data_IF_407604398989
#
_entry.id   IF_407604398989
#
_cell.length_a   1.000
_cell.length_b   1.000
_cell.length_c   1.000
_cell.angle_alpha   90.00
_cell.angle_beta   90.00
_cell.angle_gamma   90.00
#
_symmetry.space_group_name_H-M   'P 1'
#
loop_
_entity.id
_entity.type
_entity.pdbx_description
1 polymer ?
#
# COMPACT_ATOMS: atom_id res chain seq x y z
N UNK A 1 -73.55 -8.78 43.40
CA UNK A 1 -74.25 -8.86 42.52
C UNK A 1 -72.70 -8.66 41.51
N UNK A 2 -72.10 -9.25 40.81
CA UNK A 2 -72.47 -10.53 40.30
C UNK A 2 -73.42 -10.15 39.36
N UNK A 3 -73.12 -10.39 37.57
CA UNK A 3 -74.20 -10.23 36.82
C UNK A 3 -74.58 -9.40 36.18
N UNK A 4 -73.63 -8.39 35.07
CA UNK A 4 -74.01 -7.69 34.11
C UNK A 4 -72.81 -8.61 32.83
N UNK A 5 -73.04 -9.13 32.17
CA UNK A 5 -72.22 -9.89 31.52
C UNK A 5 -73.11 -9.32 30.02
N UNK A 6 -72.29 -9.27 28.58
CA UNK A 6 -73.43 -9.46 27.22
C UNK A 6 -73.80 -8.00 27.09
N UNK A 7 -72.92 -7.25 26.03
CA UNK A 7 -73.37 -6.77 24.78
C UNK A 7 -72.49 -5.47 24.07
N UNK A 8 -71.20 -6.05 24.33
CA UNK A 8 -69.91 -4.99 23.94
C UNK A 8 -69.09 -5.52 23.26
N UNK A 9 -69.35 -7.18 22.70
CA UNK A 9 -68.30 -7.85 22.10
C UNK A 9 -69.23 -7.40 20.42
N UNK A 10 -68.87 -7.57 19.48
CA UNK A 10 -69.54 -7.53 17.84
C UNK A 10 -69.09 -6.11 18.14
N UNK A 11 -68.10 -5.20 17.10
CA UNK A 11 -67.85 -4.23 15.78
C UNK A 11 -66.77 -3.53 15.99
N UNK A 12 -65.72 -4.43 15.86
CA UNK A 12 -64.13 -3.85 15.56
C UNK A 12 -63.59 -4.79 14.75
N UNK A 13 -63.73 -5.45 13.44
CA UNK A 13 -62.82 -6.08 12.50
C UNK A 13 -63.20 -5.13 11.43
N UNK A 14 -62.07 -5.02 11.17
CA UNK A 14 -61.21 -4.87 9.89
C UNK A 14 -60.90 -2.92 9.81
N UNK A 15 -59.74 -2.59 10.40
CA UNK A 15 -58.70 -1.70 9.99
C UNK A 15 -57.62 -2.74 9.22
N UNK A 16 -57.83 -2.46 8.02
CA UNK A 16 -56.90 -2.82 6.80
C UNK A 16 -55.37 -3.08 7.60
N UNK A 17 -54.46 -3.99 7.75
CA UNK A 17 -53.17 -4.17 8.21
C UNK A 17 -52.68 -3.52 6.61
N UNK A 18 -52.56 -1.94 6.69
CA UNK A 18 -51.89 -1.50 5.62
C UNK A 18 -49.95 -2.40 5.43
N UNK A 19 -49.84 -3.72 4.77
CA UNK A 19 -48.49 -3.98 4.60
C UNK A 19 -47.75 -3.05 4.51
N UNK A 20 -46.90 -2.70 5.21
CA UNK A 20 -45.53 -2.11 4.96
C UNK A 20 -44.83 -3.00 3.74
N UNK A 21 -44.78 -2.22 2.95
CA UNK A 21 -44.19 -3.01 1.57
C UNK A 21 -42.74 -3.11 1.83
N UNK A 22 -42.98 -4.42 2.13
CA UNK A 22 -41.19 -4.97 2.08
C UNK A 22 -40.32 -3.88 0.80
N UNK A 23 -39.79 -3.05 1.44
CA UNK A 23 -38.86 -1.65 0.77
C UNK A 23 -37.75 -3.13 0.51
N UNK A 24 -37.76 -4.14 -0.96
CA UNK A 24 -36.63 -4.52 -1.85
C UNK A 24 -35.64 -3.73 -1.36
N UNK A 25 -35.08 -4.53 -0.36
CA UNK A 25 -33.57 -4.01 0.00
C UNK A 25 -32.51 -3.91 -1.49
N UNK A 26 -32.79 -2.78 -2.10
CA UNK A 26 -31.81 -2.33 -3.06
C UNK A 26 -30.19 -2.93 -3.08
N UNK A 27 -29.91 -4.07 -3.11
CA UNK A 27 -28.63 -4.76 -3.18
C UNK A 27 -27.39 -3.97 -3.93
N UNK A 28 -27.28 -2.87 -3.08
CA UNK A 28 -26.12 -2.39 -2.96
C UNK A 28 -25.17 -2.98 -2.62
N UNK A 29 -24.13 -3.96 -2.61
CA UNK A 29 -23.07 -4.29 -2.27
C UNK A 29 -22.29 -3.41 -1.24
N UNK A 30 -23.48 -3.33 0.08
CA UNK A 30 -22.58 -2.37 1.01
C UNK A 30 -21.54 -3.15 1.36
N UNK A 31 -20.54 -2.43 1.98
CA UNK A 31 -19.10 -2.24 2.07
C UNK A 31 -19.30 -3.54 3.40
N UNK A 32 -19.27 -4.74 3.45
CA UNK A 32 -18.79 -5.53 4.72
C UNK A 32 -18.67 -4.64 5.99
N UNK A 33 -18.99 -4.59 6.92
CA UNK A 33 -18.83 -4.40 8.02
C UNK A 33 -17.60 -4.93 8.43
N UNK A 34 -17.16 -6.29 7.96
CA UNK A 34 -15.59 -6.88 8.34
C UNK A 34 -15.24 -7.29 7.03
N UNK A 35 -14.52 -6.63 6.17
CA UNK A 35 -13.71 -6.70 4.82
C UNK A 35 -12.95 -8.29 5.09
N UNK A 36 -13.12 -8.65 3.66
CA UNK A 36 -12.69 -10.33 4.17
C UNK A 36 -10.77 -9.45 3.58
N UNK A 37 -10.31 -8.98 2.82
CA UNK A 37 -9.05 -7.87 2.42
C UNK A 37 -9.53 -6.74 2.33
N UNK A 38 -8.23 -6.19 3.34
CA UNK A 38 -7.99 -4.69 3.10
C UNK A 38 -6.44 -5.09 1.83
N UNK A 39 -6.61 -3.62 1.25
CA UNK A 39 -5.76 -3.16 0.40
C UNK A 39 -4.73 -1.99 0.46
N UNK A 40 -3.77 -2.06 1.05
CA UNK A 40 -2.61 -0.27 1.30
C UNK A 40 -1.78 -0.61 0.28
N UNK A 41 -2.20 1.07 -0.53
CA UNK A 41 -1.62 1.29 -1.81
C UNK A 41 -1.13 2.48 -1.35
N UNK A 42 0.16 2.44 -1.06
CA UNK A 42 1.43 3.74 -1.10
C UNK A 42 2.10 4.41 -2.50
N UNK A 43 1.72 5.12 -3.24
CA UNK A 43 2.41 5.49 -4.14
C UNK A 43 3.09 6.39 -3.91
N UNK A 44 5.11 6.09 -3.95
CA UNK A 44 5.56 6.96 -3.76
C UNK A 44 6.00 8.09 -4.55
N UNK A 45 5.90 9.27 -3.71
CA UNK A 45 6.60 10.64 -4.13
C UNK A 45 5.30 10.93 -5.13
N UNK A 46 3.73 10.25 -4.93
CA UNK A 46 2.74 11.03 -5.55
C UNK A 46 2.58 12.26 -5.14
N UNK A 47 2.27 13.35 -5.52
CA UNK A 47 1.76 14.27 -5.57
C UNK A 47 0.66 14.37 -5.59
N UNK A 48 -0.30 15.16 -5.12
CA UNK A 48 -2.02 14.89 -4.55
C UNK A 48 -2.49 16.01 -6.43
N UNK A 49 -1.72 16.48 -6.78
CA UNK A 49 -1.96 17.38 -8.23
C UNK A 49 -1.93 16.83 -9.37
N UNK A 50 -1.14 15.25 -9.22
CA UNK A 50 -0.92 13.98 -10.30
C UNK A 50 -2.50 13.69 -10.63
N UNK A 51 -3.01 13.60 -9.56
CA UNK A 51 -5.07 13.09 -9.39
C UNK A 51 -5.37 13.65 -10.58
N UNK A 52 -5.25 14.82 -10.93
CA UNK A 52 -6.44 16.31 -11.58
C UNK A 52 -5.46 16.92 -12.58
N UNK A 53 -4.25 16.65 -12.39
CA UNK A 53 -3.48 17.22 -13.74
C UNK A 53 -3.26 16.36 -15.00
N UNK A 54 -3.71 14.92 -14.65
CA UNK A 54 -3.48 14.26 -15.59
C UNK A 54 -4.88 13.29 -15.95
N UNK A 55 -5.53 13.53 -15.40
CA UNK A 55 -7.00 12.93 -15.28
C UNK A 55 -7.75 12.90 -17.06
N UNK A 56 -7.46 13.54 -17.66
CA UNK A 56 -7.73 13.59 -19.14
C UNK A 56 -7.35 12.14 -19.85
N UNK A 57 -5.81 11.64 -18.82
CA UNK A 57 -5.13 10.60 -19.74
C UNK A 57 -5.61 8.83 -18.86
N UNK A 58 -5.82 9.52 -17.77
CA UNK A 58 -6.24 8.46 -16.82
C UNK A 58 -7.50 7.59 -17.59
N UNK A 59 -7.54 6.50 -17.62
CA UNK A 59 -8.68 5.41 -17.78
C UNK A 59 -9.65 5.16 -16.63
N UNK A 60 -10.72 4.17 -16.67
CA UNK A 60 -12.32 4.36 -16.13
C UNK A 60 -11.67 3.26 -14.95
N UNK A 61 -10.59 2.49 -14.79
CA UNK A 61 -10.35 1.27 -13.81
C UNK A 61 -9.16 1.95 -13.06
N UNK A 62 -8.78 2.71 -12.42
CA UNK A 62 -7.27 3.21 -12.14
C UNK A 62 -8.12 4.26 -10.46
N UNK A 63 -7.09 5.51 -10.72
CA UNK A 63 -7.55 6.69 -10.03
C UNK A 63 -8.63 7.06 -10.34
N UNK A 64 -9.38 7.56 -11.02
CA UNK A 64 -10.53 7.83 -11.48
C UNK A 64 -11.87 7.06 -10.60
N UNK A 65 -11.71 5.79 -10.79
CA UNK A 65 -12.35 5.12 -10.01
C UNK A 65 -12.32 5.29 -8.66
N UNK A 66 -11.65 5.08 -8.46
CA UNK A 66 -11.14 5.49 -6.58
C UNK A 66 -11.25 7.03 -6.35
N UNK A 67 -11.57 7.94 -7.19
CA UNK A 67 -11.72 8.94 -7.22
C UNK A 67 -13.88 9.59 -6.80
N UNK A 68 -13.92 8.58 -8.05
CA UNK A 68 -16.05 8.62 -8.29
C UNK A 68 -16.64 7.77 -7.23
N UNK A 69 -16.10 6.89 -6.95
CA UNK A 69 -17.01 5.42 -6.39
C UNK A 69 -16.47 5.73 -5.01
N UNK A 70 -15.37 5.67 -4.65
CA UNK A 70 -14.74 6.17 -3.12
C UNK A 70 -14.77 7.05 -2.36
N UNK A 71 -14.20 7.80 -1.36
CA UNK A 71 -13.95 9.11 -0.68
C UNK A 71 -12.25 9.33 -1.04
N UNK A 72 -12.57 11.13 -1.28
CA UNK A 72 -11.04 11.53 -1.47
C UNK A 72 -10.81 12.60 -0.20
N UNK A 73 -10.08 12.63 0.16
CA UNK A 73 -9.29 13.13 1.13
C UNK A 73 -8.44 14.10 0.63
N UNK A 74 -8.66 15.64 -0.14
CA UNK A 74 -8.08 16.66 -0.75
C UNK A 74 -7.48 17.59 0.18
N UNK A 75 -7.28 17.46 1.59
CA UNK A 75 -6.47 18.10 2.23
C UNK A 75 -5.53 17.64 3.29
N UNK A 76 -4.79 16.45 2.93
CA UNK A 76 -4.20 15.84 3.71
C UNK A 76 -2.91 16.07 3.63
N UNK A 77 -1.90 16.18 5.03
CA UNK A 77 -0.54 17.14 4.73
C UNK A 77 -0.19 16.09 5.91
N UNK A 78 1.52 15.98 5.78
CA UNK A 78 2.24 15.43 7.08
C UNK A 78 2.34 16.63 7.99
N UNK A 79 2.38 16.10 9.00
CA UNK A 79 2.29 16.95 10.27
C UNK A 79 3.67 16.83 10.63
N UNK A 80 4.53 16.35 10.24
CA UNK A 80 6.61 16.39 10.47
C UNK A 80 7.31 16.51 9.29
N UNK A 81 7.85 16.42 10.15
CA UNK A 81 9.38 17.24 9.15
C UNK A 81 10.47 15.87 9.29
N UNK A 82 11.52 14.89 8.60
CA UNK A 82 11.36 14.83 7.31
C UNK A 82 10.43 14.35 6.75
N UNK A 83 9.98 14.70 5.16
CA UNK A 83 8.62 13.78 4.76
C UNK A 83 9.34 12.96 3.01
N UNK A 84 10.35 12.11 3.79
CA UNK A 84 10.89 10.54 3.46
C UNK A 84 10.32 10.06 3.72
N UNK A 85 10.58 8.66 2.73
CA UNK A 85 9.76 7.55 2.37
C UNK A 85 9.66 6.56 3.73
N UNK A 86 10.72 6.50 4.34
CA UNK A 86 10.60 5.33 5.71
C UNK A 86 9.65 6.26 6.46
N UNK A 87 9.97 7.34 6.77
CA UNK A 87 9.46 8.31 7.97
C UNK A 87 7.20 7.89 7.52
N UNK A 88 7.10 8.74 6.34
CA UNK A 88 6.02 8.20 5.30
C UNK A 88 5.30 6.76 5.93
N UNK A 89 6.02 5.89 5.49
CA UNK A 89 5.24 4.47 5.23
C UNK A 89 5.26 3.72 6.52
N UNK A 90 5.75 4.23 7.56
CA UNK A 90 5.75 3.58 8.98
C UNK A 90 4.31 4.92 9.63
N UNK A 91 4.47 6.38 9.47
CA UNK A 91 3.79 6.99 9.61
C UNK A 91 2.10 6.78 9.31
N UNK A 92 2.02 6.64 7.90
CA UNK A 92 0.20 6.35 7.25
C UNK A 92 0.01 4.93 7.84
N UNK A 93 0.93 3.71 8.33
CA UNK A 93 0.54 2.38 8.92
C UNK A 93 0.14 2.16 10.49
N UNK A 94 0.97 3.10 11.55
CA UNK A 94 1.01 3.25 12.47
C UNK A 94 0.13 4.14 12.86
N UNK A 95 -0.67 5.04 12.35
CA UNK A 95 -0.91 6.42 12.51
C UNK A 95 -0.47 7.47 13.80
N UNK A 96 0.71 7.13 13.48
CA UNK A 96 1.67 8.27 14.25
C UNK A 96 2.77 9.10 13.61
N UNK A 97 3.42 9.64 14.52
CA UNK A 97 4.75 10.45 13.82
C UNK A 97 6.57 9.92 14.42
N UNK A 98 7.26 10.51 13.60
CA UNK A 98 8.19 9.73 13.74
C UNK A 98 8.97 9.78 15.09
N UNK A 99 8.54 10.49 16.10
CA UNK A 99 8.45 11.06 17.07
C UNK A 99 8.36 10.10 18.45
N UNK A 100 7.01 9.01 17.81
CA UNK A 100 6.69 8.16 18.32
C UNK A 100 6.86 6.43 18.10
N UNK A 101 6.77 6.75 16.43
CA UNK A 101 7.19 5.30 16.02
C UNK A 101 8.85 4.89 15.64
N UNK A 102 9.39 6.18 16.02
CA UNK A 102 11.15 5.76 16.00
C UNK A 102 12.00 6.32 14.50
N UNK A 103 10.81 5.84 13.99
CA UNK A 103 11.44 6.27 11.99
C UNK A 103 11.46 7.42 11.48
N UNK A 104 13.40 8.16 12.06
CA UNK A 104 13.23 9.51 11.69
C UNK A 104 13.31 9.98 10.43
N UNK A 105 13.84 9.19 9.17
CA UNK A 105 14.65 9.23 8.37
C UNK A 105 14.95 8.07 7.55
N UNK A 106 15.41 7.83 6.12
CA UNK A 106 15.67 7.01 6.09
C UNK A 106 17.22 6.27 6.50
N UNK A 107 18.20 6.98 6.85
CA UNK A 107 18.93 6.89 7.24
C UNK A 107 19.24 8.08 8.15
N UNK A 108 19.71 7.95 9.75
CA UNK A 108 20.28 8.42 10.79
C UNK A 108 21.45 8.03 11.57
N UNK A 109 22.16 8.97 11.97
CA UNK A 109 23.36 8.67 13.19
C UNK A 109 22.99 8.06 14.23
N UNK A 110 23.34 7.19 14.70
CA UNK A 110 22.70 6.34 15.90
C UNK A 110 24.04 6.67 17.06
N UNK A 111 23.27 7.20 18.11
CA UNK A 111 24.55 7.97 18.77
C UNK A 111 25.26 6.81 19.97
N UNK A 112 24.66 5.92 20.26
CA UNK A 112 24.89 4.65 20.84
C UNK A 112 25.96 3.82 20.34
N UNK A 113 25.90 3.39 19.02
CA UNK A 113 26.60 2.41 18.08
C UNK A 113 27.24 3.21 17.64
N UNK A 114 27.45 4.77 16.99
CA UNK A 114 28.28 5.83 16.61
C UNK A 114 28.73 5.71 15.05
N UNK A 115 27.06 5.23 14.08
CA UNK A 115 27.02 4.86 13.12
C UNK A 115 26.01 5.40 12.22
N UNK A 116 25.79 5.31 11.29
CA UNK A 116 25.12 5.74 9.88
C UNK A 116 24.40 4.32 9.98
N UNK A 117 23.46 4.43 10.59
CA UNK A 117 22.48 3.19 10.25
C UNK A 117 20.98 3.54 9.24
N UNK A 118 20.52 2.77 8.80
CA UNK A 118 19.40 2.35 7.97
C UNK A 118 17.80 2.24 8.83
N UNK A 119 16.71 2.72 8.17
CA UNK A 119 15.39 2.70 8.49
C UNK A 119 14.96 1.15 9.07
N UNK A 120 15.14 0.52 8.16
CA UNK A 120 14.90 -1.12 7.81
C UNK A 120 16.36 -2.12 8.14
N UNK A 121 17.49 -1.49 8.47
CA UNK A 121 18.82 -2.07 7.87
C UNK A 121 18.99 -2.81 9.69
N UNK A 122 19.39 -4.36 9.02
CA UNK A 122 19.35 -5.44 10.33
C UNK A 122 20.11 -6.21 9.99
N UNK A 123 21.60 -6.36 10.90
CA UNK A 123 22.51 -7.04 11.07
C UNK A 123 22.22 -8.51 11.67
N UNK A 124 21.28 -8.44 12.29
CA UNK A 124 20.79 -9.82 13.29
C UNK A 124 20.06 -10.82 12.66
N UNK A 125 19.41 -10.57 11.08
CA UNK A 125 18.94 -11.01 10.21
C UNK A 125 19.76 -11.51 8.89
N UNK A 126 19.74 -12.48 8.64
CA UNK A 126 20.12 -13.24 6.92
C UNK A 126 19.32 -13.10 5.89
N UNK A 127 20.05 -12.75 4.72
CA UNK A 127 19.15 -12.29 3.54
C UNK A 127 18.59 -14.15 2.97
N UNK A 128 16.89 -13.89 2.24
CA UNK A 128 16.75 -14.85 1.89
C UNK A 128 15.95 -14.54 0.45
N UNK A 129 16.23 -15.54 -0.39
CA UNK A 129 16.48 -15.54 -1.69
C UNK A 129 17.27 -14.78 -2.74
N UNK A 130 18.63 -14.44 -1.87
CA UNK A 130 19.91 -13.54 -1.94
C UNK A 130 21.21 -14.14 -1.44
N UNK A 131 22.66 -13.76 -1.44
CA UNK A 131 23.78 -13.71 -1.40
C UNK A 131 24.34 -11.86 -0.68
N UNK A 132 23.16 -11.14 -0.75
CA UNK A 132 23.49 -9.90 -0.46
C UNK A 132 22.72 -9.24 0.70
N UNK A 133 23.58 -8.46 1.35
CA UNK A 133 23.40 -7.27 2.60
C UNK A 133 22.02 -6.76 2.40
N UNK A 134 21.66 -6.64 0.76
CA UNK A 134 20.35 -5.83 0.43
C UNK A 134 18.99 -6.93 1.42
N UNK A 135 19.43 -8.47 1.57
CA UNK A 135 18.54 -8.66 2.51
C UNK A 135 18.66 -8.88 3.91
N UNK A 136 19.48 -8.11 4.14
CA UNK A 136 19.80 -7.98 5.64
C UNK A 136 18.45 -6.76 6.63
N UNK A 137 17.49 -6.91 6.11
CA UNK A 137 15.93 -6.19 6.88
C UNK A 137 15.43 -6.53 7.80
N UNK A 138 14.61 -5.24 8.71
CA UNK A 138 13.64 -5.74 9.51
C UNK A 138 12.77 -4.70 9.98
N UNK A 139 11.35 -4.98 10.22
CA UNK A 139 11.16 -3.63 11.27
C UNK A 139 11.45 -3.18 12.66
N UNK A 140 12.80 -3.84 13.14
CA UNK A 140 13.25 -3.88 14.43
C UNK A 140 13.31 -2.13 15.26
N UNK A 141 13.81 -1.79 14.54
CA UNK A 141 13.85 -0.04 14.72
C UNK A 141 12.45 0.74 15.11
N UNK A 142 11.28 0.14 14.47
CA UNK A 142 9.83 0.67 14.69
C UNK A 142 9.66 0.29 15.96
N UNK A 143 9.20 1.43 17.19
CA UNK A 143 8.80 0.99 18.27
C UNK A 143 7.46 1.49 18.38
N UNK A 144 6.63 1.14 17.60
CA UNK A 144 5.06 0.90 17.73
C UNK A 144 4.07 -0.08 16.82
N UNK A 145 3.24 -0.45 17.23
CA UNK A 145 2.62 -1.24 16.06
C UNK A 145 2.12 -0.73 15.07
N UNK A 146 2.05 -1.81 13.56
CA UNK A 146 1.11 -0.83 12.95
C UNK A 146 -0.75 -1.20 12.95
N UNK A 147 -1.37 -0.95 11.87
CA UNK A 147 -3.32 -1.49 11.89
C UNK A 147 -2.38 -2.61 11.53
N UNK A 148 -1.59 -3.39 10.51
CA UNK A 148 -1.36 -4.99 10.40
C UNK A 148 -1.41 -5.55 11.74
N UNK A 149 -0.43 -5.13 12.64
CA UNK A 149 -0.24 -5.88 14.02
C UNK A 149 -1.41 -5.85 14.39
N UNK A 150 -2.25 -4.84 14.83
CA UNK A 150 -3.29 -4.71 15.59
C UNK A 150 -4.27 -5.56 15.11
N UNK A 151 -4.35 -5.79 13.56
CA UNK A 151 -5.37 -6.94 12.95
C UNK A 151 -4.58 -7.98 13.26
N UNK A 152 -3.18 -8.46 13.20
CA UNK A 152 -3.10 -10.10 13.57
C UNK A 152 -3.60 -10.31 15.26
N UNK A 153 -3.36 -9.32 16.12
CA UNK A 153 -3.87 -9.51 17.76
C UNK A 153 -5.36 -9.50 17.67
N UNK A 154 -6.06 -8.90 17.23
CA UNK A 154 -6.87 -8.89 17.18
C UNK A 154 -7.80 -10.31 16.77
N UNK A 155 -6.88 -10.97 15.89
CA UNK A 155 -7.45 -11.83 15.21
C UNK A 155 -6.92 -13.55 15.82
N UNK A 156 -6.36 -13.12 16.63
CA UNK A 156 -5.13 -14.07 17.43
C UNK A 156 -4.41 -14.81 16.30
N UNK A 157 -3.72 -14.11 15.49
CA UNK A 157 -2.50 -14.46 14.20
C UNK A 157 -3.48 -15.15 13.42
N UNK A 158 -4.68 -15.49 13.36
CA UNK A 158 -5.92 -16.09 11.79
C UNK A 158 -5.24 -14.98 11.09
N UNK A 159 -5.18 -13.92 11.29
CA UNK A 159 -5.42 -12.79 9.58
C UNK A 159 -3.87 -13.12 9.18
N UNK A 160 -3.99 -12.78 7.68
CA UNK A 160 -2.64 -12.48 7.13
C UNK A 160 -2.12 -11.45 6.86
N UNK A 161 -0.99 -11.12 7.16
CA UNK A 161 -0.32 -9.60 6.50
C UNK A 161 0.71 -10.06 5.78
N UNK A 162 0.83 -9.23 4.65
CA UNK A 162 2.15 -9.25 3.81
C UNK A 162 1.93 -7.73 3.04
N UNK A 163 3.46 -7.56 3.06
CA UNK A 163 4.51 -6.48 2.19
C UNK A 163 4.83 -6.95 1.36
N UNK A 164 4.74 -5.77 -0.02
CA UNK A 164 5.47 -5.84 -0.98
C UNK A 164 5.50 -4.55 -1.08
N UNK A 165 6.77 -4.18 -2.06
CA UNK A 165 7.44 -3.34 -2.81
C UNK A 165 8.52 -3.68 -3.17
N UNK A 166 9.18 -1.99 -4.11
CA UNK A 166 9.96 -2.87 -5.04
C UNK A 166 11.16 -2.37 -4.20
N UNK A 167 11.41 -1.45 -2.92
CA UNK A 167 11.69 -0.77 -1.75
C UNK A 167 11.64 -1.70 -0.40
N UNK A 168 13.08 -1.91 -0.13
CA UNK A 168 12.43 -3.32 1.50
C UNK A 168 11.57 -2.18 2.77
N UNK A 169 11.68 -0.74 2.79
CA UNK A 169 11.36 0.16 4.26
C UNK A 169 9.76 0.23 3.21
N UNK A 170 9.35 0.40 2.05
CA UNK A 170 8.35 0.15 1.60
C UNK A 170 7.31 -0.87 1.29
N UNK A 171 7.99 -2.20 2.20
CA UNK A 171 7.17 -3.58 2.27
C UNK A 171 7.25 -3.71 3.83
N UNK A 172 8.43 -3.41 4.20
CA UNK A 172 8.62 -3.97 5.74
C UNK A 172 7.71 -2.89 7.04
N UNK A 173 7.95 -1.46 7.05
CA UNK A 173 6.82 -0.44 7.72
C UNK A 173 6.03 -0.73 7.40
N UNK A 174 4.63 -0.92 6.72
CA UNK A 174 3.98 -1.23 6.51
C UNK A 174 3.41 -2.44 6.95
N UNK A 175 3.86 -3.65 6.43
CA UNK A 175 3.62 -4.33 7.27
C UNK A 175 3.86 -4.99 8.38
N UNK A 176 4.87 -3.99 9.08
CA UNK A 176 4.88 -4.29 10.81
C UNK A 176 5.36 -5.40 11.24
N UNK A 177 5.44 -5.80 12.20
CA UNK A 177 6.28 -6.74 13.22
C UNK A 177 5.95 -8.21 12.99
N UNK A 178 4.56 -8.32 13.16
CA UNK A 178 3.85 -9.64 13.01
C UNK A 178 3.21 -10.01 12.09
N UNK A 179 3.67 -9.21 10.61
CA UNK A 179 4.07 -9.51 9.00
C UNK A 179 4.08 -11.18 9.20
N UNK A 180 3.16 -11.91 7.93
CA UNK A 180 3.15 -13.36 7.74
C UNK A 180 4.72 -13.20 6.53
N UNK A 181 4.39 -12.09 6.12
CA UNK A 181 6.34 -11.78 4.85
C UNK A 181 6.11 -10.29 4.58
N UNK A 182 6.98 -9.97 4.24
CA UNK A 182 7.52 -9.18 3.77
C UNK A 182 8.34 -9.33 2.45
N UNK A 183 8.11 -8.82 1.45
CA UNK A 183 8.98 -9.03 -0.22
C UNK A 183 9.34 -7.37 -0.29
N UNK A 184 10.61 -7.80 -1.21
CA UNK A 184 11.19 -6.40 -1.82
C UNK A 184 12.38 -6.81 -2.56
N UNK A 185 12.03 -5.92 -3.68
CA UNK A 185 13.04 -6.36 -4.98
C UNK A 185 14.33 -5.93 -5.39
N UNK A 186 15.10 -6.97 -5.21
CA UNK A 186 16.66 -6.74 -5.60
C UNK A 186 16.89 -6.87 -7.15
N UNK A 187 16.84 -5.43 -7.53
CA UNK A 187 17.04 -5.16 -9.04
C UNK A 187 18.64 -5.61 -9.34
N UNK A 188 19.47 -5.03 -8.87
CA UNK A 188 20.62 -5.15 -8.66
C UNK A 188 21.53 -6.20 -9.99
N UNK A 189 21.70 -7.13 -9.98
CA UNK A 189 22.24 -8.09 -10.74
C UNK A 189 21.81 -9.61 -10.83
N UNK A 190 20.36 -9.70 -10.13
CA UNK A 190 19.47 -10.98 -9.74
C UNK A 190 17.96 -10.18 -10.07
N UNK A 191 17.77 -9.45 -10.52
CA UNK A 191 16.14 -9.06 -10.85
C UNK A 191 15.22 -10.12 -9.83
N UNK A 192 15.67 -9.90 -8.39
CA UNK A 192 14.72 -11.50 -7.69
C UNK A 192 14.04 -10.33 -6.70
N UNK A 193 12.62 -11.24 -6.12
CA UNK A 193 11.84 -10.49 -4.95
C UNK A 193 12.60 -11.70 -4.29
N UNK A 194 13.12 -10.77 -2.16
CA UNK A 194 13.79 -11.37 -1.49
C UNK A 194 13.11 -10.92 -0.58
N UNK A 195 13.61 -11.59 0.64
CA UNK A 195 12.90 -11.28 1.76
C UNK A 195 13.91 -11.53 3.10
N UNK A 196 13.91 -11.70 4.30
CA UNK A 196 15.09 -11.49 5.66
C UNK A 196 14.35 -13.04 6.25
N UNK A 197 15.27 -13.79 7.17
CA UNK A 197 15.11 -14.63 8.19
C UNK A 197 14.25 -14.25 9.54
N UNK A 198 14.04 -12.39 9.29
CA UNK A 198 13.01 -11.97 10.39
C UNK A 198 11.54 -12.67 9.68
N UNK A 199 11.34 -12.74 8.79
CA UNK A 199 9.71 -13.77 8.00
C UNK A 199 9.94 -15.18 8.08
N UNK A 200 10.65 -15.23 7.20
CA UNK A 200 10.82 -16.71 6.89
C UNK A 200 12.39 -17.29 6.64
N UNK A 201 12.64 -18.95 6.47
CA UNK A 201 13.67 -19.42 6.44
C UNK A 201 14.06 -19.65 5.05
N UNK A 202 13.24 -19.99 4.18
CA UNK A 202 12.94 -20.30 2.84
C UNK A 202 11.82 -19.21 2.13
N UNK A 203 12.09 -18.87 0.70
CA UNK A 203 10.73 -18.03 -0.26
C UNK A 203 9.80 -18.99 -0.37
N UNK A 204 8.85 -18.89 -0.45
CA UNK A 204 7.64 -19.63 -0.96
C UNK A 204 7.96 -20.00 -2.23
N UNK A 205 7.26 -21.32 -2.51
CA UNK A 205 7.20 -21.83 -4.20
C UNK A 205 6.57 -20.36 -5.46
N UNK A 206 5.42 -19.77 -4.81
CA UNK A 206 5.05 -19.00 -5.89
C UNK A 206 6.18 -17.76 -6.17
N UNK A 207 6.95 -17.70 -5.38
CA UNK A 207 8.22 -16.78 -5.31
C UNK A 207 9.13 -17.16 -5.94
N UNK A 208 9.59 -18.18 -5.58
CA UNK A 208 10.64 -18.85 -6.61
C UNK A 208 10.40 -19.41 -8.01
N UNK A 209 8.80 -19.52 -7.92
CA UNK A 209 8.41 -19.44 -9.71
C UNK A 209 8.74 -18.51 -10.52
N UNK A 210 7.99 -17.00 -9.66
CA UNK A 210 8.08 -16.01 -10.18
C UNK A 210 9.60 -15.42 -10.64
N UNK A 211 10.68 -15.46 -9.63
CA UNK A 211 12.03 -15.71 -9.72
C UNK A 211 12.54 -16.07 -10.75
N UNK A 212 11.94 -17.24 -11.01
CA UNK A 212 12.94 -18.50 -12.23
C UNK A 212 12.28 -18.25 -13.30
N UNK A 213 11.13 -17.03 -13.65
CA UNK A 213 10.31 -16.69 -14.84
C UNK A 213 11.15 -15.56 -15.32
N UNK A 214 11.13 -15.23 -16.69
CA UNK A 214 11.22 -13.89 -17.36
C UNK A 214 10.67 -12.34 -17.11
N UNK A 215 9.46 -12.82 -15.99
CA UNK A 215 8.98 -12.00 -16.27
C UNK A 215 9.15 -10.80 -15.72
N UNK A 216 10.53 -10.43 -14.84
CA UNK A 216 11.02 -9.19 -14.58
C UNK A 216 11.77 -8.71 -16.05
N UNK A 217 12.34 -9.42 -16.71
CA UNK A 217 13.28 -9.57 -17.69
C UNK A 217 12.70 -9.16 -19.29
N UNK A 218 11.03 -9.40 -19.33
CA UNK A 218 10.05 -8.97 -20.00
C UNK A 218 9.53 -7.49 -19.69
N UNK A 219 9.71 -6.75 -18.76
CA UNK A 219 9.30 -5.52 -18.64
C UNK A 219 11.03 -4.86 -19.14
N UNK A 220 12.20 -4.98 -18.93
CA UNK A 220 12.88 -4.59 -20.07
C UNK A 220 12.60 -4.28 -21.61
N UNK A 221 12.16 -3.12 -21.53
CA UNK A 221 11.64 -2.88 -23.32
C UNK A 221 12.53 -1.19 -23.49
N UNK A 222 12.12 -1.17 -24.58
CA UNK A 222 12.35 0.16 -25.25
C UNK A 222 11.26 0.94 -24.33
N UNK A 223 11.87 2.18 -23.46
CA UNK A 223 10.94 2.74 -22.61
C UNK A 223 10.95 4.14 -23.53
N UNK A 224 9.54 3.92 -24.26
CA UNK A 224 8.56 5.37 -24.79
C UNK A 224 7.33 5.40 -24.04
N UNK A 225 7.11 7.07 -24.28
CA UNK A 225 5.80 7.27 -24.02
C UNK A 225 4.43 5.90 -24.31
N UNK A 226 3.94 6.45 -23.65
CA UNK A 226 2.74 5.47 -23.97
C UNK A 226 1.86 6.18 -24.77
N UNK A 227 1.61 7.43 -25.26
CA UNK A 227 0.66 8.33 -25.70
C UNK A 227 1.60 9.08 -26.65
N UNK A 228 1.06 9.44 -28.02
CA UNK A 228 1.88 10.65 -28.59
C UNK A 228 2.80 11.18 -27.96
N UNK A 229 4.13 12.10 -28.22
CA UNK A 229 4.94 12.29 -26.80
C UNK A 229 4.34 13.82 -26.87
N UNK A 230 3.57 14.19 -28.55
CA UNK A 230 3.16 15.65 -28.39
C UNK A 230 1.70 16.03 -27.99
N UNK A 231 1.05 14.87 -27.42
CA UNK A 231 0.09 14.95 -26.59
C UNK A 231 0.30 14.85 -25.65
N UNK A 232 1.45 14.95 -24.87
CA UNK A 232 1.35 15.63 -23.57
C UNK A 232 1.79 17.01 -22.86
N UNK A 233 0.56 17.47 -23.20
CA UNK A 233 0.38 18.79 -22.76
C UNK A 233 0.49 19.20 -21.81
N UNK A 234 0.28 18.65 -21.11
CA UNK A 234 0.51 18.61 -19.35
C UNK A 234 1.64 18.49 -18.39
N UNK A 235 2.82 18.37 -19.38
CA UNK A 235 4.47 18.04 -19.03
C UNK A 235 5.07 19.42 -19.26
N UNK A 236 6.34 19.45 -19.10
CA UNK A 236 7.22 20.64 -19.82
C UNK A 236 8.07 19.68 -20.66
N UNK A 237 8.44 20.62 -21.44
CA UNK A 237 9.52 19.72 -22.46
C UNK A 237 10.34 18.71 -22.02
N UNK A 238 10.35 17.50 -23.24
CA UNK A 238 10.82 16.13 -22.92
C UNK A 238 12.69 16.43 -22.77
N UNK A 239 13.30 17.22 -23.37
CA UNK A 239 14.44 17.91 -23.02
C UNK A 239 14.58 18.73 -21.67
N UNK A 240 15.32 18.65 -20.81
CA UNK A 240 15.34 19.88 -20.19
C UNK A 240 16.21 19.68 -18.91
N UNK A 241 17.03 20.75 -18.36
CA UNK A 241 17.85 20.83 -17.67
C UNK A 241 17.77 20.56 -16.11
N UNK A 242 16.42 19.89 -16.08
CA UNK A 242 15.63 19.17 -14.28
C UNK A 242 15.91 17.76 -13.99
N UNK A 243 16.56 17.07 -14.98
CA UNK A 243 16.83 15.91 -15.40
C UNK A 243 18.25 15.05 -15.22
N UNK A 244 17.93 14.08 -14.52
CA UNK A 244 19.33 13.04 -14.58
C UNK A 244 19.58 12.23 -15.86
N UNK A 245 20.92 12.05 -16.59
CA UNK A 245 21.08 11.11 -17.63
C UNK A 245 20.80 10.05 -17.32
N UNK A 246 20.73 9.22 -18.18
CA UNK A 246 20.18 7.56 -18.39
C UNK A 246 21.78 7.30 -18.32
N UNK A 247 22.17 6.11 -18.01
CA UNK A 247 23.53 5.56 -18.67
C UNK A 247 23.68 5.03 -19.98
N UNK A 248 24.72 5.48 -20.69
CA UNK A 248 25.14 5.10 -22.38
C UNK A 248 24.02 6.17 -23.29
N UNK A 249 23.70 7.60 -22.35
CA UNK A 249 22.69 8.40 -22.79
C UNK A 249 23.01 9.27 -23.17
N UNK A 250 23.38 10.30 -24.37
CA UNK A 250 23.97 11.87 -24.33
C UNK A 250 22.61 12.76 -23.80
N UNK A 251 21.49 12.63 -24.03
CA UNK A 251 20.43 13.31 -23.68
C UNK A 251 19.65 12.39 -22.53
N UNK A 252 18.61 13.68 -22.03
CA UNK A 252 17.52 12.87 -21.78
C UNK A 252 15.79 12.83 -21.84
N UNK A 253 16.10 12.37 -23.12
CA UNK A 253 14.87 12.34 -24.51
C UNK A 253 14.11 10.86 -24.44
N UNK A 254 13.12 11.24 -24.90
CA UNK A 254 12.23 9.48 -25.32
C UNK A 254 12.90 9.62 -26.51
N UNK A 255 12.90 8.02 -27.03
CA UNK A 255 12.72 6.84 -26.18
C UNK A 255 14.21 6.50 -25.29
N UNK A 256 14.16 5.44 -24.58
CA UNK A 256 15.48 4.81 -23.81
C UNK A 256 15.29 3.55 -24.14
N UNK A 257 16.70 3.34 -24.17
CA UNK A 257 16.57 1.60 -24.91
C UNK A 257 17.48 1.23 -23.61
N UNK A 258 17.01 -0.07 -23.49
CA UNK A 258 17.02 -0.40 -21.55
C UNK A 258 18.10 -2.01 -21.75
N UNK A 259 18.21 -2.33 -22.91
CA UNK A 259 19.15 -3.52 -23.63
C UNK A 259 20.21 -3.52 -22.75
#
# INVERSE_FOLDING_TARGET
MKFLISCFLVLMTLSTSVAQGDQSATNSPGISKRPKLVVGIVVDQMRYDYLTRFDTKYGDGGFKRMMKEGYNCKNNHFNYVPTYTGPGHASVHTGTTPKYHGIISNNWYDKETKQMVYCAGDDQVQPVGTTSAAGQMSPHRMLTTTFADENKLFTQNKGKTIGISIKDRGAILPAGHSADAAYWFYGGNEGAWISSTYYMTELPKWVKTFNASDTAESYFKIWDTYYDIESYTESGADLNAFEGGFAGKETTTFPYDLD
#
